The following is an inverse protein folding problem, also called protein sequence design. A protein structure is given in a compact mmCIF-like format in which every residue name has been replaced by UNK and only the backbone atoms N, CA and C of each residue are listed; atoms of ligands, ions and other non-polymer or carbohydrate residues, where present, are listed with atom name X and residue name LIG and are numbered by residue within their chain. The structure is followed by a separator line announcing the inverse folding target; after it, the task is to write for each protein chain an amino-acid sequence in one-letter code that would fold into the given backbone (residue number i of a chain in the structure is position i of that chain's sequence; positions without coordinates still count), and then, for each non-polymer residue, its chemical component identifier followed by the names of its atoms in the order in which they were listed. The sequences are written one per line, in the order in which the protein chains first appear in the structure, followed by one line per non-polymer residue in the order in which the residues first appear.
data_IF_762151957819
#
_entry.id   IF_762151957819
#
_cell.length_a   1.000
_cell.length_b   1.000
_cell.length_c   1.000
_cell.angle_alpha   90.00
_cell.angle_beta   90.00
_cell.angle_gamma   90.00
#
_symmetry.space_group_name_H-M   'P 1'
#
loop_
_entity.id
_entity.type
_entity.pdbx_description
1 polymer ?
#
# COMPACT_ATOMS: atom_id res chain seq x y z
N UNK A 1 23.85 18.86 12.99
CA UNK A 1 22.89 19.10 12.36
C UNK A 1 21.67 18.22 12.58
N UNK A 2 20.52 19.32 13.14
CA UNK A 2 19.20 18.16 13.38
C UNK A 2 18.95 18.03 11.98
N UNK A 3 17.84 16.98 12.31
CA UNK A 3 17.19 16.42 11.27
C UNK A 3 16.03 17.12 10.95
N UNK A 4 15.33 16.79 9.89
CA UNK A 4 14.30 17.17 9.47
C UNK A 4 12.84 16.81 9.66
N UNK A 5 12.90 15.54 10.30
CA UNK A 5 11.73 14.97 11.04
C UNK A 5 12.15 15.71 13.04
N UNK A 6 12.73 16.82 13.09
CA UNK A 6 13.57 16.73 14.51
C UNK A 6 12.89 18.59 14.57
N UNK A 7 12.97 19.19 13.00
CA UNK A 7 12.78 20.66 13.29
C UNK A 7 11.65 21.04 12.37
N UNK A 8 10.96 20.36 11.26
CA UNK A 8 10.05 20.58 10.52
C UNK A 8 9.44 19.25 10.23
N UNK A 9 8.38 19.09 10.78
CA UNK A 9 7.73 17.37 10.32
C UNK A 9 7.00 17.52 9.64
N UNK A 10 6.29 18.83 9.14
CA UNK A 10 5.25 18.65 7.71
C UNK A 10 6.29 18.97 6.45
N UNK A 11 7.56 19.19 6.17
CA UNK A 11 8.39 19.14 5.32
C UNK A 11 9.41 17.89 5.17
N UNK A 12 9.69 17.40 6.34
CA UNK A 12 9.72 15.65 6.55
C UNK A 12 8.29 14.96 6.07
N UNK A 13 7.40 15.23 6.21
CA UNK A 13 6.06 14.26 6.23
C UNK A 13 6.09 14.43 4.33
N UNK A 14 6.37 15.63 3.48
CA UNK A 14 6.54 15.85 2.31
C UNK A 14 6.83 15.57 1.56
N UNK A 15 8.74 15.50 1.73
CA UNK A 15 9.54 14.50 1.30
C UNK A 15 9.53 13.54 1.19
N UNK A 16 9.09 12.67 2.42
CA UNK A 16 9.45 11.41 2.74
C UNK A 16 7.82 10.78 1.35
N UNK A 17 6.91 11.84 1.25
CA UNK A 17 5.74 11.28 0.20
C UNK A 17 6.37 11.38 -1.29
N UNK A 18 7.41 11.91 -1.62
CA UNK A 18 7.77 12.62 -2.95
C UNK A 18 8.55 11.36 -3.31
N UNK A 19 9.71 11.21 -2.24
CA UNK A 19 10.70 9.69 -2.45
C UNK A 19 9.86 8.58 -3.00
N UNK A 20 8.72 8.53 -2.00
CA UNK A 20 7.66 7.63 -2.19
C UNK A 20 6.71 7.48 -2.84
N UNK A 21 6.50 8.17 -3.47
CA UNK A 21 5.52 8.20 -5.12
C UNK A 21 6.46 7.88 -6.21
N UNK A 22 8.05 7.85 -6.21
CA UNK A 22 8.95 7.63 -7.03
C UNK A 22 9.20 5.86 -6.93
N UNK A 23 9.62 5.52 -5.90
CA UNK A 23 9.56 4.14 -5.99
C UNK A 23 8.66 3.09 -5.85
N UNK A 24 7.08 3.38 -5.80
CA UNK A 24 6.24 2.74 -5.95
C UNK A 24 6.31 2.06 -7.44
N UNK A 25 5.99 0.89 -7.99
CA UNK A 25 5.54 -0.15 -9.29
C UNK A 25 4.48 0.42 -9.89
N UNK A 26 4.02 1.62 -9.18
CA UNK A 26 2.78 2.10 -9.79
C UNK A 26 3.00 2.58 -11.42
N UNK A 27 4.46 2.98 -11.74
CA UNK A 27 4.59 3.26 -12.70
C UNK A 27 4.20 2.56 -14.18
N UNK A 28 3.84 1.02 -13.67
CA UNK A 28 3.81 0.66 -15.56
C UNK A 28 2.24 0.93 -15.22
N UNK A 29 1.02 0.87 -14.51
CA UNK A 29 -0.41 1.00 -14.52
C UNK A 29 -0.68 2.16 -15.01
N UNK A 30 0.14 3.42 -13.65
CA UNK A 30 -0.39 4.42 -13.84
C UNK A 30 0.49 4.93 -15.32
N UNK A 31 1.22 4.39 -16.12
CA UNK A 31 1.55 5.26 -17.12
C UNK A 31 1.22 4.51 -17.85
N UNK A 32 0.98 3.45 -18.28
CA UNK A 32 -0.21 2.34 -19.83
C UNK A 32 -1.59 2.75 -19.11
N UNK A 33 -2.16 2.94 -18.07
CA UNK A 33 -3.30 2.77 -18.04
C UNK A 33 -4.17 3.95 -16.77
N UNK A 34 -4.04 5.12 -17.39
CA UNK A 34 -3.77 6.35 -16.49
C UNK A 34 -5.47 6.37 -15.95
N UNK A 35 -6.31 6.23 -16.83
CA UNK A 35 -7.81 6.36 -16.81
C UNK A 35 -8.41 4.80 -16.06
N UNK A 36 -7.79 4.13 -16.41
CA UNK A 36 -8.04 2.56 -15.64
C UNK A 36 -8.06 2.96 -13.89
N UNK A 37 -7.09 3.73 -13.50
CA UNK A 37 -6.64 3.68 -12.37
C UNK A 37 -7.00 5.44 -11.75
N UNK A 38 -8.35 5.80 -11.70
CA UNK A 38 -9.14 6.89 -11.30
C UNK A 38 -8.71 6.41 -9.56
N UNK A 39 -8.10 7.28 -8.61
CA UNK A 39 -8.11 6.82 -7.41
C UNK A 39 -8.82 8.47 -6.70
N UNK A 40 -9.42 8.01 -6.32
CA UNK A 40 -10.77 8.65 -5.92
C UNK A 40 -10.27 9.58 -4.31
N UNK A 41 -9.70 8.73 -3.59
CA UNK A 41 -9.10 9.02 -2.23
C UNK A 41 -7.29 7.85 -1.85
N UNK A 42 -6.55 8.67 -1.43
CA UNK A 42 -5.71 7.46 -0.73
C UNK A 42 -5.17 8.06 1.16
N UNK A 43 -5.32 6.97 2.03
CA UNK A 43 -4.87 6.90 3.14
C UNK A 43 -3.01 6.75 3.07
N UNK A 44 -2.52 7.54 3.56
CA UNK A 44 -0.80 7.28 3.85
C UNK A 44 -0.76 6.88 5.21
N UNK A 45 -1.13 7.00 6.04
CA UNK A 45 -0.74 6.87 7.38
C UNK A 45 -1.86 6.01 8.34
N UNK A 46 -1.75 4.86 8.71
CA UNK A 46 -2.22 4.27 10.04
C UNK A 46 -1.62 4.18 11.29
N UNK A 47 -2.17 5.02 12.53
CA UNK A 47 -2.10 5.02 13.76
C UNK A 47 -0.65 5.81 13.99
N UNK A 48 -0.25 7.10 13.45
CA UNK A 48 0.78 7.73 13.10
C UNK A 48 1.99 6.71 12.42
N UNK A 49 1.87 5.70 11.94
CA UNK A 49 2.71 5.36 10.62
C UNK A 49 2.59 5.67 9.41
N UNK A 50 3.36 5.65 8.45
CA UNK A 50 3.35 5.88 7.12
C UNK A 50 3.00 4.47 7.01
N UNK A 51 2.04 4.12 6.20
CA UNK A 51 2.00 2.79 5.42
C UNK A 51 2.99 2.60 4.07
N UNK A 52 3.79 1.37 3.86
CA UNK A 52 4.86 0.87 3.37
C UNK A 52 3.99 0.84 1.98
N UNK A 53 2.71 0.78 1.41
CA UNK A 53 1.84 1.35 0.22
C UNK A 53 0.59 1.59 0.81
N UNK A 54 0.00 2.89 0.00
CA UNK A 54 -1.05 3.75 0.53
C UNK A 54 -1.94 3.04 0.36
N UNK A 55 -3.14 3.12 1.43
CA UNK A 55 -4.52 2.28 1.10
C UNK A 55 -5.30 3.13 -0.08
N UNK A 56 -5.46 2.95 -1.42
CA UNK A 56 -6.00 3.39 -2.78
C UNK A 56 -7.59 3.21 -2.00
N UNK A 57 -8.55 4.06 -2.50
CA UNK A 57 -9.42 3.95 -3.01
C UNK A 57 -10.33 4.78 -3.82
N UNK A 58 -10.79 3.49 -4.80
CA UNK A 58 -11.80 3.17 -6.20
C UNK A 58 -12.95 3.06 -5.84
N UNK A 59 -13.73 4.06 -5.93
CA UNK A 59 -15.45 3.94 -6.00
C UNK A 59 -16.08 3.47 -7.18
N UNK A 60 -15.42 4.06 -8.62
CA UNK A 60 -15.54 3.41 -9.48
C UNK A 60 -14.83 1.90 -10.19
N UNK A 61 -15.50 1.39 -10.25
CA UNK A 61 -14.72 -0.09 -10.77
C UNK A 61 -15.38 -0.60 -11.98
N UNK A 62 -14.99 0.17 -13.18
CA UNK A 62 -15.33 -0.38 -14.45
C UNK A 62 -14.72 -2.20 -14.56
N UNK A 63 -13.77 -2.91 -14.36
CA UNK A 63 -12.67 -4.04 -14.58
C UNK A 63 -12.21 -4.88 -13.10
N UNK A 64 -12.76 -6.16 -13.40
CA UNK A 64 -12.59 -6.90 -12.20
C UNK A 64 -11.12 -7.95 -12.59
N UNK A 65 -10.13 -8.01 -11.59
CA UNK A 65 -8.89 -8.58 -11.85
C UNK A 65 -8.71 -9.87 -10.64
N UNK A 66 -8.97 -10.89 -11.68
CA UNK A 66 -8.39 -12.24 -10.82
C UNK A 66 -7.02 -12.24 -10.50
N UNK A 67 -6.29 -12.36 -9.01
CA UNK A 67 -5.47 -12.91 -8.69
C UNK A 67 -5.05 -14.13 -7.73
N UNK A 68 -4.44 -14.57 -8.18
CA UNK A 68 -4.00 -16.10 -7.19
C UNK A 68 -3.17 -15.66 -6.08
N UNK A 69 -3.30 -16.13 -4.90
CA UNK A 69 -1.78 -15.84 -3.99
C UNK A 69 -0.65 -16.58 -4.21
N UNK A 70 0.55 -16.64 -4.58
CA UNK A 70 1.27 -17.60 -5.24
C UNK A 70 2.01 -18.07 -3.85
N UNK A 71 1.12 -18.82 -2.97
CA UNK A 71 1.18 -19.04 -1.91
C UNK A 71 0.59 -20.87 -1.77
N UNK A 72 1.19 -21.44 -0.65
CA UNK A 72 1.03 -22.49 -0.58
C UNK A 72 -0.47 -22.50 0.59
N UNK A 73 -1.47 -23.06 -0.35
CA UNK A 73 -3.06 -23.16 0.00
C UNK A 73 -3.06 -24.12 0.69
N UNK A 74 -2.14 -25.63 0.85
CA UNK A 74 -2.54 -26.47 1.18
C UNK A 74 -3.03 -26.80 2.76
N UNK A 75 -2.35 -25.41 3.37
CA UNK A 75 -1.77 -25.29 4.75
C UNK A 75 -3.33 -24.85 5.85
N UNK A 76 -4.68 -24.55 4.32
CA UNK A 76 -5.40 -23.93 4.97
C UNK A 76 -6.58 -24.96 5.23
N UNK A 77 -6.64 -24.84 6.78
CA UNK A 77 -7.42 -25.99 7.42
C UNK A 77 -8.71 -25.54 8.38
N UNK A 78 -9.01 -24.44 8.26
CA UNK A 78 -10.60 -23.88 8.31
C UNK A 78 -9.88 -22.66 7.99
N UNK A 79 -11.56 -21.77 8.71
CA UNK A 79 -11.60 -20.10 8.72
C UNK A 79 -10.67 -19.11 9.83
N UNK A 80 -9.94 -19.64 10.88
CA UNK A 80 -9.06 -19.46 11.48
C UNK A 80 -7.69 -18.93 10.59
N UNK A 81 -7.04 -20.18 9.61
CA UNK A 81 -5.91 -19.96 9.54
C UNK A 81 -5.92 -19.49 7.93
N UNK A 82 -6.90 -19.37 7.51
CA UNK A 82 -6.81 -18.23 6.16
C UNK A 82 -7.49 -16.59 6.91
N UNK A 83 -7.95 -16.01 8.15
CA UNK A 83 -7.68 -15.23 8.55
C UNK A 83 -6.14 -14.79 8.82
N UNK A 84 -5.28 -15.59 9.80
CA UNK A 84 -4.53 -15.18 9.87
C UNK A 84 -3.06 -15.41 8.75
N UNK A 85 -3.62 -15.99 7.60
CA UNK A 85 -2.84 -15.91 6.18
C UNK A 85 -3.24 -14.91 5.79
N UNK A 86 -4.06 -14.02 5.64
CA UNK A 86 -4.60 -12.60 5.61
C UNK A 86 -4.10 -11.79 5.96
N UNK A 87 -4.26 -11.46 7.44
CA UNK A 87 -3.21 -9.98 8.23
C UNK A 87 -1.47 -10.61 7.62
N UNK A 88 -0.84 -11.47 7.76
CA UNK A 88 0.25 -11.62 7.20
C UNK A 88 0.93 -11.40 6.50
N UNK A 89 0.33 -11.20 4.93
CA UNK A 89 -0.03 -10.98 4.05
C UNK A 89 -0.14 -9.24 3.83
N UNK A 90 -0.93 -8.88 5.00
CA UNK A 90 -1.15 -7.49 4.86
C UNK A 90 -0.20 -6.72 5.59
N UNK A 91 0.60 -7.43 6.60
CA UNK A 91 1.68 -6.93 7.54
C UNK A 91 2.90 -7.05 6.28
N UNK A 92 2.89 -8.01 6.00
CA UNK A 92 4.25 -8.34 4.80
C UNK A 92 4.21 -7.27 3.83
N UNK A 93 2.94 -7.05 3.06
CA UNK A 93 2.78 -5.85 2.66
C UNK A 93 3.00 -4.33 2.90
N UNK A 94 2.24 -4.12 3.88
CA UNK A 94 1.53 -2.50 4.76
C UNK A 94 3.06 -2.33 5.64
N UNK A 95 3.96 -3.34 6.20
CA UNK A 95 4.39 -2.87 7.61
C UNK A 95 5.85 -3.07 7.17
N UNK A 96 6.37 -1.76 6.93
CA UNK A 96 7.90 -2.13 6.54
C UNK A 96 8.64 -2.18 8.31
N UNK A 97 9.74 -3.47 8.41
CA UNK A 97 10.46 -3.30 9.79
C UNK A 97 11.60 -2.02 9.59
#
# INVERSE_FOLDING_TARGET
MKRLEETDIDAFLDKQKQEYITEMRNDYLVSNYPSEQTVDNQVFTYNNNFLRWPQSYHYNKTKVIVHHTAGDTSAFTGKESVITYLQDIYKYHTITK
#
